data_IF_283391694978
#
_entry.id   IF_283391694978
#
_cell.length_a   1.000
_cell.length_b   1.000
_cell.length_c   1.000
_cell.angle_alpha   90.00
_cell.angle_beta   90.00
_cell.angle_gamma   90.00
#
_symmetry.space_group_name_H-M   'P 1'
#
loop_
_entity.id
_entity.type
_entity.pdbx_description
1 polymer ?
#
# COMPACT_ATOMS: atom_id res chain seq x y z
N UNK A 1 -22.05 26.01 13.96
CA UNK A 1 -22.35 25.28 13.15
C UNK A 1 -22.72 23.51 12.71
N UNK A 2 -23.64 23.26 13.56
CA UNK A 2 -23.57 21.58 13.42
C UNK A 2 -23.38 21.18 11.78
N UNK A 3 -22.15 20.54 12.13
CA UNK A 3 -21.98 20.06 10.85
C UNK A 3 -23.13 18.32 10.09
N UNK A 4 -23.33 18.61 9.74
CA UNK A 4 -24.10 17.27 9.14
C UNK A 4 -23.50 16.57 8.47
N UNK A 5 -22.45 15.57 8.83
CA UNK A 5 -21.83 14.94 8.52
C UNK A 5 -22.65 13.59 7.77
N UNK A 6 -23.42 13.05 7.85
CA UNK A 6 -24.64 12.52 7.42
C UNK A 6 -24.88 13.15 6.15
N UNK A 7 -25.37 13.86 5.57
CA UNK A 7 -25.86 14.93 4.89
C UNK A 7 -24.53 14.72 3.48
N UNK A 8 -23.25 14.79 3.98
CA UNK A 8 -22.33 14.64 3.37
C UNK A 8 -21.73 13.68 3.06
N UNK A 9 -21.52 12.81 3.88
CA UNK A 9 -21.37 10.78 3.36
C UNK A 9 -22.83 10.31 2.56
N UNK A 10 -24.18 10.90 2.65
CA UNK A 10 -25.10 10.57 2.12
C UNK A 10 -25.14 10.67 0.43
N UNK A 11 -24.09 11.93 -0.30
CA UNK A 11 -23.49 11.98 -1.50
C UNK A 11 -22.86 11.29 -2.44
N UNK A 12 -23.27 10.95 -3.60
CA UNK A 12 -23.09 10.06 -4.66
C UNK A 12 -21.98 10.46 -4.84
N UNK A 13 -21.30 11.58 -4.83
CA UNK A 13 -19.30 11.76 -5.10
C UNK A 13 -19.04 11.55 -3.73
N UNK A 14 -19.24 11.39 -2.86
CA UNK A 14 -18.59 10.95 -1.66
C UNK A 14 -18.57 9.23 -1.75
N UNK A 15 -19.59 8.62 -2.16
CA UNK A 15 -19.36 6.82 -2.23
C UNK A 15 -18.44 7.01 -3.40
N UNK A 16 -18.56 7.61 -4.85
CA UNK A 16 -17.83 7.65 -5.75
C UNK A 16 -15.45 7.60 -5.34
N UNK A 17 -16.11 8.48 -4.67
CA UNK A 17 -14.46 8.98 -4.09
C UNK A 17 -14.07 7.22 -3.05
N UNK A 18 -14.69 7.07 -2.24
CA UNK A 18 -14.14 6.15 -1.31
C UNK A 18 -13.76 4.80 -2.40
N UNK A 19 -14.83 4.27 -3.55
CA UNK A 19 -14.66 3.36 -4.30
C UNK A 19 -12.80 3.72 -4.95
N UNK A 20 -13.08 4.95 -5.81
CA UNK A 20 -11.89 5.04 -6.45
C UNK A 20 -10.41 5.06 -5.36
N UNK A 21 -10.90 5.56 -3.88
CA UNK A 21 -9.80 5.42 -2.81
C UNK A 21 -9.51 4.02 -3.09
N UNK A 22 -9.99 2.80 -2.70
CA UNK A 22 -10.03 1.19 -2.29
C UNK A 22 -9.29 1.38 -3.84
N UNK A 23 -9.48 1.45 -4.66
CA UNK A 23 -8.87 1.33 -6.22
C UNK A 23 -7.14 1.77 -6.02
N UNK A 24 -7.11 2.78 -5.55
CA UNK A 24 -5.62 3.65 -5.77
C UNK A 24 -4.95 2.89 -4.17
N UNK A 25 -5.69 2.58 -3.29
CA UNK A 25 -4.95 1.96 -2.16
C UNK A 25 -4.33 0.55 -2.76
N UNK A 26 -5.43 -0.89 -3.27
CA UNK A 26 -4.86 -1.87 -4.05
C UNK A 26 -3.56 -1.58 -5.02
N UNK A 27 -3.65 -0.27 -5.89
CA UNK A 27 -2.82 -0.07 -7.00
C UNK A 27 -1.19 0.36 -6.08
N UNK A 28 -1.68 0.97 -5.18
CA UNK A 28 0.08 1.66 -4.19
C UNK A 28 0.39 0.24 -3.94
N UNK A 29 -0.81 -0.46 -3.01
CA UNK A 29 -0.19 -1.87 -2.14
C UNK A 29 0.16 -2.99 -3.57
N UNK A 30 0.50 -3.03 -4.49
CA UNK A 30 0.99 -3.78 -5.71
C UNK A 30 2.15 -2.62 -6.27
N UNK A 31 2.22 -1.58 -6.44
CA UNK A 31 3.60 -0.75 -6.67
C UNK A 31 4.43 -1.28 -5.93
N UNK A 32 4.08 -0.69 -4.71
CA UNK A 32 5.35 -0.89 -3.51
C UNK A 32 5.82 -1.92 -3.45
N UNK A 33 4.61 -2.98 -3.59
CA UNK A 33 5.39 -5.14 -3.19
C UNK A 33 6.06 -4.82 -4.26
N UNK A 34 5.76 -4.26 -5.72
CA UNK A 34 6.75 -4.70 -6.92
C UNK A 34 8.35 -3.95 -7.03
N UNK A 35 7.85 -2.90 -6.22
CA UNK A 35 9.09 -2.27 -5.94
C UNK A 35 10.30 -2.64 -4.91
N UNK A 36 9.47 -3.94 -3.58
CA UNK A 36 10.12 -4.20 -2.60
C UNK A 36 11.08 -5.54 -3.13
N UNK A 37 9.88 -6.31 -4.51
CA UNK A 37 10.35 -7.80 -4.68
C UNK A 37 11.53 -7.20 -5.96
N UNK A 38 11.94 -5.99 -6.50
CA UNK A 38 12.78 -5.90 -6.87
C UNK A 38 14.31 -5.93 -6.75
N UNK A 39 14.58 -5.72 -5.49
CA UNK A 39 15.75 -5.00 -4.17
C UNK A 39 15.45 -6.35 -3.54
N UNK A 40 14.59 -7.06 -2.90
CA UNK A 40 14.52 -7.51 -1.60
C UNK A 40 15.20 -8.72 -1.75
N UNK A 41 15.46 -9.48 -2.49
CA UNK A 41 16.08 -10.60 -2.46
C UNK A 41 17.75 -11.08 -2.78
N UNK A 42 17.67 -9.75 -3.78
CA UNK A 42 19.20 -10.30 -4.16
C UNK A 42 20.42 -10.34 -3.44
N UNK A 43 20.46 -10.09 -1.77
CA UNK A 43 21.63 -10.65 -0.87
C UNK A 43 21.16 -11.60 -0.69
N UNK A 44 20.20 -12.85 -0.46
CA UNK A 44 19.59 -14.16 -0.57
C UNK A 44 20.15 -14.48 -1.93
N UNK A 45 20.13 -14.50 -3.23
CA UNK A 45 19.99 -14.61 -4.32
C UNK A 45 21.60 -14.80 -4.45
N UNK A 46 22.04 -13.84 -4.08
CA UNK A 46 23.85 -13.41 -4.17
C UNK A 46 24.84 -15.06 -3.63
N UNK A 47 23.80 -14.95 -2.46
CA UNK A 47 24.43 -16.46 -1.43
C UNK A 47 24.06 -17.30 -2.31
N UNK A 48 22.74 -17.93 -2.68
CA UNK A 48 22.45 -18.96 -2.95
C UNK A 48 22.88 -19.36 -4.46
N UNK A 49 23.62 -18.28 -5.33
CA UNK A 49 24.15 -18.41 -6.52
C UNK A 49 25.09 -18.43 -6.28
N UNK A 50 26.16 -18.36 -4.88
CA UNK A 50 27.71 -17.88 -5.08
C UNK A 50 28.39 -19.91 -5.36
N UNK A 51 29.42 -19.39 -5.45
CA UNK A 51 29.88 -20.97 -6.09
C UNK A 51 30.94 -21.09 -4.50
N UNK A 52 31.02 -19.91 -3.73
CA UNK A 52 31.89 -20.35 -2.50
C UNK A 52 31.05 -20.29 -1.01
N UNK A 53 29.33 -20.52 -1.65
CA UNK A 53 28.80 -20.71 -0.13
C UNK A 53 28.66 -22.17 0.13
N UNK A 54 28.81 -22.79 1.30
CA UNK A 54 28.60 -24.29 1.55
C UNK A 54 26.98 -24.80 1.22
N UNK A 55 26.93 -26.07 0.96
CA UNK A 55 25.42 -26.48 0.70
C UNK A 55 24.62 -26.19 1.77
N UNK A 56 24.98 -26.32 3.42
CA UNK A 56 24.47 -25.82 4.39
C UNK A 56 24.26 -24.46 4.35
N UNK A 57 24.81 -23.77 4.09
CA UNK A 57 24.25 -21.92 3.87
C UNK A 57 23.28 -21.91 3.04
N UNK A 58 23.49 -22.22 1.63
CA UNK A 58 22.59 -22.23 0.39
C UNK A 58 21.46 -23.01 1.33
N UNK A 59 20.85 -24.07 1.57
CA UNK A 59 19.96 -24.54 2.15
C UNK A 59 19.34 -23.35 3.06
N UNK A 60 19.93 -23.34 3.95
CA UNK A 60 19.11 -22.03 5.67
C UNK A 60 18.81 -20.86 4.54
N UNK A 61 19.39 -20.29 3.60
CA UNK A 61 18.98 -18.98 2.35
C UNK A 61 17.83 -19.71 2.07
N UNK A 62 17.79 -20.62 1.52
CA UNK A 62 16.54 -21.24 0.77
C UNK A 62 15.35 -21.04 1.91
N UNK A 63 15.43 -21.72 2.81
CA UNK A 63 14.32 -21.68 3.96
C UNK A 63 13.78 -20.08 4.41
N UNK A 64 14.79 -19.50 4.40
CA UNK A 64 14.24 -18.27 4.70
C UNK A 64 13.33 -17.01 3.64
N UNK A 65 13.86 -17.83 2.53
CA UNK A 65 13.08 -16.83 1.16
C UNK A 65 11.33 -16.38 1.73
N UNK A 66 10.74 -17.70 2.10
CA UNK A 66 8.80 -17.37 2.26
C UNK A 66 8.92 -16.05 3.83
N UNK A 67 9.98 -16.56 4.39
CA UNK A 67 9.76 -15.20 5.19
C UNK A 67 10.02 -14.34 4.97
N UNK A 68 10.74 -13.65 4.31
CA UNK A 68 11.22 -12.77 3.66
C UNK A 68 9.95 -11.96 2.92
N UNK A 69 9.70 -12.93 1.95
CA UNK A 69 8.43 -13.16 1.16
C UNK A 69 7.35 -12.19 2.00
N UNK A 70 6.85 -13.07 3.14
CA UNK A 70 6.01 -12.55 4.14
C UNK A 70 6.35 -11.03 4.81
N UNK A 71 7.40 -10.52 5.19
CA UNK A 71 7.47 -9.36 5.41
C UNK A 71 8.04 -8.38 4.34
N UNK A 72 8.15 -8.68 3.14
CA UNK A 72 7.87 -7.84 2.38
C UNK A 72 6.56 -7.57 1.82
N UNK A 73 5.78 -8.36 2.08
CA UNK A 73 4.29 -7.88 2.06
C UNK A 73 3.68 -7.82 2.58
N UNK A 74 3.37 -7.53 4.71
CA UNK A 74 3.93 -6.90 5.27
C UNK A 74 3.89 -5.31 5.70
N UNK A 75 5.39 -5.43 4.56
CA UNK A 75 6.18 -3.83 4.59
C UNK A 75 5.02 -3.34 3.55
N UNK A 76 4.72 -3.89 2.74
CA UNK A 76 3.88 -3.29 1.08
C UNK A 76 2.53 -2.83 1.51
N UNK A 77 1.73 -3.72 2.39
CA UNK A 77 0.65 -3.28 3.28
C UNK A 77 0.69 -2.04 3.65
N UNK A 78 1.30 -2.03 4.94
CA UNK A 78 1.83 -1.12 5.43
C UNK A 78 2.67 0.38 4.81
N UNK A 79 3.27 -0.16 3.92
CA UNK A 79 3.29 1.33 3.01
C UNK A 79 2.52 1.57 2.13
N UNK A 80 1.50 0.88 1.93
CA UNK A 80 0.43 1.33 0.96
C UNK A 80 -0.67 2.28 1.60
N UNK A 81 -0.71 2.04 3.19
CA UNK A 81 -2.09 2.42 3.72
C UNK A 81 -1.82 3.63 4.67
N UNK A 82 -0.07 3.90 4.34
CA UNK A 82 0.77 4.71 5.07
C UNK A 82 0.75 6.47 3.75
N UNK A 83 0.32 5.39 2.92
CA UNK A 83 0.09 6.74 1.60
C UNK A 83 -1.11 6.87 1.39
N UNK A 84 -2.34 5.71 1.36
CA UNK A 84 -3.41 6.15 1.24
C UNK A 84 -4.75 6.56 2.27
N UNK A 85 -4.34 6.62 3.24
CA UNK A 85 -5.08 7.41 4.81
C UNK A 85 -4.35 9.05 4.33
N UNK A 86 -3.27 9.79 4.18
CA UNK A 86 -3.61 10.53 4.07
C UNK A 86 -4.43 11.46 3.15
N UNK A 87 -3.70 10.41 1.67
CA UNK A 87 -4.65 11.23 0.23
C UNK A 87 -6.14 10.93 0.35
N UNK A 88 -6.80 10.17 0.64
CA UNK A 88 -8.14 9.45 1.30
C UNK A 88 -8.86 10.96 1.95
N UNK A 89 -7.75 11.18 3.60
CA UNK A 89 -8.44 12.27 3.97
C UNK A 89 -8.00 13.64 2.86
N UNK A 90 -7.38 13.89 2.41
CA UNK A 90 -6.85 15.13 1.65
C UNK A 90 -8.24 15.30 0.75
N UNK A 91 -8.40 14.25 -0.29
CA UNK A 91 -9.17 14.35 -1.18
C UNK A 91 -10.83 14.33 -0.43
N UNK A 92 -11.28 13.93 0.41
CA UNK A 92 -12.45 13.99 1.36
C UNK A 92 -12.72 15.83 1.76
N UNK A 93 -11.32 16.40 2.45
CA UNK A 93 -11.39 17.62 2.65
C UNK A 93 -11.70 18.34 1.26
N UNK A 94 -11.19 18.18 -0.03
CA UNK A 94 -11.26 19.04 -1.08
C UNK A 94 -12.77 18.37 -1.37
N UNK A 95 -13.31 17.13 -1.47
CA UNK A 95 -14.60 17.42 -1.94
C UNK A 95 -15.70 18.09 -1.63
N UNK A 96 -15.74 18.26 0.16
CA UNK A 96 -16.00 18.45 1.72
C UNK A 96 -16.17 20.05 0.95
N UNK A 97 -15.11 20.91 0.59
CA UNK A 97 -14.58 22.32 0.68
C UNK A 97 -15.42 22.86 -0.97
N UNK A 98 -15.31 21.91 -2.17
CA UNK A 98 -15.64 21.85 -3.07
C UNK A 98 -17.68 22.06 -2.84
N UNK A 99 -18.07 21.01 -2.56
CA UNK A 99 -19.32 21.32 -2.12
C UNK A 99 -20.11 22.44 -1.44
N UNK A 100 -19.23 22.74 -0.36
CA UNK A 100 -19.60 24.15 0.71
C UNK A 100 -19.29 25.50 -0.59
N UNK A 101 -18.52 25.11 -1.72
CA UNK A 101 -18.20 26.37 -3.02
C UNK A 101 -19.21 26.26 -3.80
N UNK A 102 -19.50 25.12 -3.69
CA UNK A 102 -20.61 25.05 -5.11
C UNK A 102 -22.39 25.31 -4.36
N UNK A 103 -22.89 25.35 -3.57
CA UNK A 103 -23.70 25.22 -2.58
C UNK A 103 -25.04 23.90 -3.03
N UNK A 104 -24.02 23.12 -3.27
CA UNK A 104 -24.70 21.78 -3.41
C UNK A 104 -25.43 21.15 -1.79
#
# INVERSE_FOLDING_TARGET
>A
MDLDWNAVMAAEGFSTWIRIMVWVGVACAFWVFAMLLRGGFDDMLDVIRSPYATAGERGRMMMRLPTRFLLLVVAALFGAVSFAIPLFLQGAVVLFLWRQATGG
#
